data_IF_232936545833
#
_entry.id   IF_232936545833
#
_cell.length_a   1.000
_cell.length_b   1.000
_cell.length_c   1.000
_cell.angle_alpha   90.00
_cell.angle_beta   90.00
_cell.angle_gamma   90.00
#
_symmetry.space_group_name_H-M   'P 1'
#
loop_
_entity.id
_entity.type
_entity.pdbx_description
1 polymer ?
#
# COMPACT_ATOMS: atom_id res chain seq x y z
N UNK A 1 6.85 -11.84 30.63
CA UNK A 1 5.13 -12.60 30.85
C UNK A 1 5.08 -11.34 31.68
N UNK A 2 3.96 -10.41 30.79
CA UNK A 2 2.94 -8.86 31.62
C UNK A 2 1.91 -9.77 32.54
N UNK A 3 1.70 -9.24 33.44
CA UNK A 3 0.83 -9.62 34.24
C UNK A 3 -0.42 -9.99 34.16
N UNK A 4 -1.26 -10.75 33.90
CA UNK A 4 -2.90 -11.09 33.05
C UNK A 4 -3.62 -10.05 34.08
N UNK A 5 -4.33 -8.86 34.69
CA UNK A 5 -5.13 -8.65 34.89
C UNK A 5 -6.41 -9.46 35.03
N UNK A 6 -6.45 -10.16 35.83
CA UNK A 6 -7.96 -10.70 35.80
C UNK A 6 -9.29 -9.24 36.33
N UNK A 7 -9.80 -9.19 35.00
CA UNK A 7 -10.92 -7.84 35.14
C UNK A 7 -11.69 -8.34 36.19
N UNK A 8 -12.19 -7.39 37.26
CA UNK A 8 -13.09 -7.36 37.87
C UNK A 8 -14.59 -7.48 37.48
N UNK A 9 -14.83 -7.09 36.50
CA UNK A 9 -16.36 -7.13 35.73
C UNK A 9 -16.54 -7.14 34.09
N UNK A 10 -17.76 -6.77 33.78
CA UNK A 10 -17.50 -7.14 32.48
C UNK A 10 -17.39 -5.69 31.51
N UNK A 11 -17.46 -4.84 32.10
CA UNK A 11 -16.95 -3.65 31.66
C UNK A 11 -15.27 -3.44 31.45
N UNK A 12 -14.84 -3.52 32.60
CA UNK A 12 -13.51 -4.00 32.49
C UNK A 12 -13.13 -5.08 31.41
N UNK A 13 -13.64 -5.99 31.75
CA UNK A 13 -13.19 -7.21 30.32
C UNK A 13 -13.08 -6.66 29.08
N UNK A 14 -14.10 -5.99 28.68
CA UNK A 14 -14.71 -5.27 27.23
C UNK A 14 -13.41 -4.10 26.56
N UNK A 15 -12.74 -3.82 28.21
CA UNK A 15 -11.82 -2.59 27.75
C UNK A 15 -10.55 -3.35 27.40
N UNK A 16 -10.28 -3.97 28.26
CA UNK A 16 -9.09 -5.18 27.83
C UNK A 16 -8.99 -5.66 26.59
N UNK A 17 -9.85 -6.44 26.27
CA UNK A 17 -10.17 -6.83 24.80
C UNK A 17 -10.14 -6.25 24.29
N UNK A 18 -10.45 -4.97 23.97
CA UNK A 18 -10.22 -4.03 23.16
C UNK A 18 -8.94 -3.60 22.66
N UNK A 19 -8.53 -3.48 23.70
CA UNK A 19 -6.67 -3.42 24.00
C UNK A 19 -5.89 -4.66 23.48
N UNK A 20 -6.37 -5.36 23.61
CA UNK A 20 -5.77 -7.16 23.01
C UNK A 20 -5.24 -6.84 21.27
N UNK A 21 -4.15 -7.34 21.06
CA UNK A 21 -4.06 -7.53 19.89
C UNK A 21 -4.79 -8.37 18.49
N UNK A 22 -4.55 -7.44 17.60
CA UNK A 22 -6.03 -8.03 16.57
C UNK A 22 -5.78 -8.60 15.41
N UNK A 23 -5.94 -9.11 15.04
CA UNK A 23 -5.14 -9.97 12.70
C UNK A 23 -6.07 -8.58 11.95
N UNK A 24 -6.79 -7.99 12.42
CA UNK A 24 -7.56 -6.65 11.81
C UNK A 24 -7.23 -5.62 12.87
N UNK A 25 -6.77 -4.26 12.69
CA UNK A 25 -6.28 -3.63 13.70
C UNK A 25 -7.18 -2.46 13.73
N UNK A 26 -7.32 -2.03 14.73
CA UNK A 26 -8.75 -0.82 14.98
C UNK A 26 -7.41 0.57 14.85
N UNK A 27 -8.22 1.74 14.29
CA UNK A 27 -7.39 2.79 13.84
C UNK A 27 -6.60 3.11 15.06
N UNK A 28 -5.41 3.37 14.80
CA UNK A 28 -4.58 3.89 15.51
C UNK A 28 -4.74 5.53 16.06
N UNK A 29 -4.66 5.31 17.38
CA UNK A 29 -5.14 6.76 18.59
C UNK A 29 -3.93 7.67 19.05
N UNK A 30 -4.27 8.46 18.82
CA UNK A 30 -3.18 9.94 18.72
C UNK A 30 -3.45 10.52 20.32
N UNK A 31 -2.13 10.71 20.61
CA UNK A 31 -2.12 11.37 22.27
C UNK A 31 -1.31 13.08 21.99
N UNK A 32 -1.59 13.87 22.06
CA UNK A 32 -1.16 15.48 22.18
C UNK A 32 -1.06 15.57 23.56
N UNK A 33 0.55 15.72 23.46
CA UNK A 33 1.27 16.02 25.01
C UNK A 33 2.25 17.36 25.22
N UNK A 34 1.27 18.13 25.74
CA UNK A 34 2.12 19.78 26.39
C UNK A 34 3.50 19.61 27.08
N UNK A 35 4.59 19.49 26.49
CA UNK A 35 6.08 19.64 27.19
C UNK A 35 5.72 20.56 28.24
N UNK A 36 6.81 20.72 29.33
CA UNK A 36 7.35 21.50 30.14
C UNK A 36 7.25 23.05 29.60
N UNK A 37 8.52 22.97 28.52
CA UNK A 37 8.39 23.83 27.75
C UNK A 37 7.56 24.92 26.89
N UNK A 38 6.32 24.13 26.34
CA UNK A 38 5.15 24.37 25.56
C UNK A 38 4.56 25.81 25.60
N UNK A 39 4.36 26.32 24.19
CA UNK A 39 4.40 27.66 24.43
C UNK A 39 2.46 27.64 23.61
N UNK A 40 2.24 28.97 23.87
CA UNK A 40 1.20 29.45 23.16
C UNK A 40 0.65 28.38 21.71
N UNK A 41 1.63 29.44 20.62
CA UNK A 41 1.50 28.76 19.45
C UNK A 41 1.51 27.08 19.20
N UNK A 42 2.61 26.87 20.32
CA UNK A 42 2.82 25.18 20.00
C UNK A 42 1.39 24.37 20.38
N UNK A 43 0.44 25.13 21.35
CA UNK A 43 -0.59 24.44 22.23
C UNK A 43 -1.59 24.71 20.72
N UNK A 44 -1.84 25.86 20.07
CA UNK A 44 -2.71 26.38 19.31
C UNK A 44 -2.60 25.07 17.75
N UNK A 45 -1.32 25.48 17.51
CA UNK A 45 -0.71 24.48 16.61
C UNK A 45 -1.50 22.59 16.85
N UNK A 46 -1.34 22.86 17.87
CA UNK A 46 -1.36 21.17 18.29
C UNK A 46 -3.10 20.94 18.39
N UNK A 47 -3.56 21.94 18.31
CA UNK A 47 -5.08 22.28 18.67
C UNK A 47 -6.20 21.88 16.59
N UNK A 48 -5.19 22.67 16.12
CA UNK A 48 -5.10 22.40 14.62
C UNK A 48 -4.89 21.01 14.08
N UNK A 49 -3.75 20.67 14.59
CA UNK A 49 -3.21 19.60 13.99
C UNK A 49 -4.23 18.01 14.20
N UNK A 50 -4.79 18.65 15.88
CA UNK A 50 -5.65 17.55 16.67
C UNK A 50 -7.20 17.61 15.99
N UNK A 51 -7.57 18.85 15.22
CA UNK A 51 -8.78 18.86 14.44
C UNK A 51 -8.80 17.58 13.27
N UNK A 52 -7.62 17.87 12.46
CA UNK A 52 -7.86 16.84 11.27
C UNK A 52 -7.41 15.25 11.80
N UNK A 53 -7.03 15.41 12.82
CA UNK A 53 -7.01 13.71 13.82
C UNK A 53 -8.45 12.82 14.52
N UNK A 54 -9.75 14.19 14.21
CA UNK A 54 -11.26 13.48 15.23
C UNK A 54 -11.24 12.46 14.62
N UNK A 55 -12.04 11.92 15.02
CA UNK A 55 -12.29 11.56 16.30
C UNK A 55 -11.24 10.61 17.77
N UNK A 56 -10.12 10.38 16.98
CA UNK A 56 -9.54 9.34 17.22
C UNK A 56 -8.26 9.61 17.95
N UNK A 57 -8.44 10.48 18.98
CA UNK A 57 -7.44 11.51 19.93
C UNK A 57 -8.30 11.52 21.47
N UNK A 58 -6.68 11.59 21.50
CA UNK A 58 -6.48 12.09 23.33
C UNK A 58 -5.40 13.42 23.18
N UNK A 59 -6.07 14.45 24.15
CA UNK A 59 -5.43 15.34 24.82
C UNK A 59 -5.15 15.75 25.65
N UNK A 60 -3.30 15.72 26.23
CA UNK A 60 -3.36 16.68 27.86
C UNK A 60 -3.64 17.86 27.81
N UNK A 61 -4.24 18.52 29.20
CA UNK A 61 -4.17 20.12 29.65
C UNK A 61 -2.55 19.88 30.07
N UNK A 62 -2.33 19.50 30.78
CA UNK A 62 -1.10 19.77 32.11
C UNK A 62 -0.44 19.17 31.36
N UNK A 63 1.13 20.12 31.47
CA UNK A 63 2.37 20.08 30.86
C UNK A 63 3.35 19.34 31.82
N UNK A 64 4.04 18.58 31.31
CA UNK A 64 4.58 16.98 31.56
C UNK A 64 5.91 16.96 31.08
N UNK A 65 6.86 16.98 32.14
CA UNK A 65 8.47 16.90 31.80
C UNK A 65 9.02 15.69 31.32
N UNK A 66 9.19 15.23 30.18
CA UNK A 66 9.61 14.41 29.43
C UNK A 66 10.52 15.10 28.31
N UNK A 67 11.68 14.28 27.96
CA UNK A 67 12.67 14.34 27.09
C UNK A 67 12.81 12.88 26.63
N UNK A 68 12.48 12.84 25.30
CA UNK A 68 11.93 11.74 24.50
C UNK A 68 13.48 11.16 23.95
N UNK A 69 14.28 11.87 23.95
CA UNK A 69 15.92 11.57 23.55
C UNK A 69 17.04 10.48 24.71
N UNK A 70 16.57 11.54 26.14
CA UNK A 70 17.15 10.63 27.05
C UNK A 70 16.48 9.70 27.75
N UNK A 71 15.27 9.40 28.07
CA UNK A 71 14.19 8.25 28.66
C UNK A 71 13.20 8.38 27.77
N UNK A 72 12.86 6.97 27.68
CA UNK A 72 11.80 6.73 26.82
C UNK A 72 11.00 6.19 27.78
N UNK A 73 10.79 5.83 29.03
CA UNK A 73 10.38 5.14 30.05
C UNK A 73 8.70 5.94 30.21
N UNK A 74 8.82 7.78 30.14
CA UNK A 74 7.10 8.03 30.39
C UNK A 74 6.73 8.01 29.36
N UNK A 75 7.10 8.04 28.23
CA UNK A 75 6.57 7.87 27.36
C UNK A 75 5.87 6.66 27.22
N UNK A 76 6.39 5.53 27.21
CA UNK A 76 5.80 3.92 26.87
C UNK A 76 4.58 3.76 27.80
N UNK A 77 5.12 3.84 29.42
CA UNK A 77 4.30 4.52 30.20
C UNK A 77 2.87 5.15 30.24
N UNK A 78 2.65 6.13 29.20
CA UNK A 78 1.63 6.96 28.72
C UNK A 78 0.83 6.28 27.46
N UNK A 79 1.66 5.58 26.63
CA UNK A 79 0.89 4.61 25.31
C UNK A 79 0.37 3.18 26.34
N UNK A 80 1.10 2.49 27.12
CA UNK A 80 0.02 1.68 27.55
C UNK A 80 -1.16 1.94 28.09
N UNK A 81 -0.93 3.16 29.80
CA UNK A 81 -1.85 3.36 30.24
C UNK A 81 -3.23 3.85 29.16
N UNK A 82 -2.91 4.72 28.39
CA UNK A 82 -3.44 5.29 27.08
C UNK A 82 -4.18 5.06 26.39
N UNK A 83 -3.77 3.56 25.48
CA UNK A 83 -3.80 2.66 24.76
C UNK A 83 -3.67 3.88 23.29
N UNK A 84 -2.44 4.57 23.34
CA UNK A 84 -2.32 5.15 21.98
C UNK A 84 -0.40 4.90 21.37
N UNK A 85 -0.62 4.27 20.17
CA UNK A 85 0.05 4.36 19.54
C UNK A 85 1.46 5.38 18.82
N UNK A 86 0.12 6.32 18.27
CA UNK A 86 0.80 7.75 18.02
C UNK A 86 1.15 8.79 19.50
N UNK A 87 2.32 9.75 19.46
CA UNK A 87 2.22 10.35 20.52
C UNK A 87 2.54 11.80 19.54
N UNK A 88 2.47 12.89 19.75
CA UNK A 88 3.00 14.35 19.16
C UNK A 88 3.32 15.30 21.00
N UNK A 89 4.70 15.34 21.05
CA UNK A 89 5.08 16.02 21.91
C UNK A 89 4.92 17.28 21.73
N UNK A 90 4.65 18.56 22.37
CA UNK A 90 5.21 20.10 21.96
C UNK A 90 6.62 20.30 22.83
N UNK A 91 7.83 20.96 22.74
CA UNK A 91 8.29 21.58 23.35
C UNK A 91 8.97 22.89 22.17
N UNK A 92 9.93 23.62 23.14
CA UNK A 92 10.40 24.54 22.49
C UNK A 92 11.36 25.28 23.64
N UNK A 93 12.73 25.54 23.33
CA UNK A 93 13.71 25.91 23.43
C UNK A 93 14.50 27.12 22.51
N UNK A 94 15.53 27.47 22.92
CA UNK A 94 16.22 28.68 22.26
C UNK A 94 16.98 27.78 20.90
N UNK A 95 17.65 26.42 20.97
CA UNK A 95 18.01 25.43 19.68
C UNK A 95 17.07 24.91 19.25
N UNK A 96 15.58 24.84 19.35
CA UNK A 96 14.95 24.23 18.89
C UNK A 96 13.22 24.65 19.27
N UNK A 97 13.22 25.75 18.30
CA UNK A 97 12.32 26.30 18.33
C UNK A 97 11.38 25.44 18.01
N UNK A 98 9.84 26.27 18.19
CA UNK A 98 8.41 25.36 17.74
C UNK A 98 8.64 23.67 17.55
N UNK A 99 9.04 23.09 18.44
CA UNK A 99 9.45 21.71 18.18
C UNK A 99 8.57 20.92 18.15
N UNK A 100 7.46 19.89 17.30
CA UNK A 100 6.71 19.19 17.68
C UNK A 100 7.43 17.70 17.47
N UNK A 101 7.68 16.99 18.71
CA UNK A 101 8.46 15.47 18.79
C UNK A 101 6.99 14.34 18.05
N UNK A 102 7.69 13.68 16.96
CA UNK A 102 6.45 12.89 16.54
C UNK A 102 6.81 11.53 17.19
N UNK A 103 6.26 10.32 17.38
CA UNK A 103 6.54 9.42 18.28
C UNK A 103 5.62 7.91 17.81
N UNK A 104 5.89 7.07 17.06
CA UNK A 104 5.60 6.08 17.08
C UNK A 104 5.64 4.82 18.42
N UNK A 105 4.73 3.57 18.73
CA UNK A 105 4.81 2.67 18.98
C UNK A 105 4.67 1.50 19.13
N UNK A 106 4.77 0.65 19.18
CA UNK A 106 4.94 -0.94 18.95
C UNK A 106 5.09 -1.61 20.07
N UNK A 107 3.60 -2.07 20.10
CA UNK A 107 3.88 -3.17 21.51
C UNK A 107 3.93 -2.39 23.04
N UNK A 108 3.35 -1.01 23.02
CA UNK A 108 3.99 0.30 24.19
C UNK A 108 5.15 0.43 24.13
N UNK A 109 6.21 -0.06 23.07
CA UNK A 109 7.90 0.13 23.50
C UNK A 109 7.47 1.23 22.27
N UNK A 110 8.91 2.44 22.30
CA UNK A 110 8.99 2.92 21.31
C UNK A 110 9.53 2.04 19.83
N UNK A 111 8.96 2.34 18.99
CA UNK A 111 9.09 2.42 17.29
C UNK A 111 9.93 2.87 17.07
N UNK A 112 9.95 4.72 16.43
CA UNK A 112 10.27 5.73 16.28
C UNK A 112 10.31 7.21 16.49
N UNK A 113 11.10 8.21 16.45
CA UNK A 113 10.77 9.49 17.05
C UNK A 113 11.64 10.35 15.97
N UNK A 114 10.86 11.66 15.84
CA UNK A 114 11.15 12.12 14.61
C UNK A 114 10.98 13.96 15.00
N UNK A 115 11.57 14.74 15.47
CA UNK A 115 11.47 16.14 15.74
C UNK A 115 11.15 17.08 14.11
N UNK A 116 10.33 17.44 14.59
CA UNK A 116 9.76 18.57 13.19
C UNK A 116 9.35 19.72 13.69
N UNK A 117 10.03 21.19 13.52
CA UNK A 117 9.92 22.50 14.22
C UNK A 117 9.30 23.01 12.66
N UNK A 118 8.56 23.69 13.43
CA UNK A 118 7.51 24.69 12.79
C UNK A 118 8.08 26.10 12.63
N UNK A 119 8.39 26.38 11.26
CA UNK A 119 9.06 27.73 10.71
C UNK A 119 8.34 28.65 10.67
N UNK A 120 8.75 29.93 10.95
CA UNK A 120 8.10 31.13 11.83
C UNK A 120 6.66 31.62 10.70
N UNK A 121 7.01 31.30 9.49
CA UNK A 121 5.87 31.67 8.10
C UNK A 121 4.31 30.52 8.86
N UNK A 122 3.91 30.01 9.76
CA UNK A 122 2.78 29.19 9.93
C UNK A 122 1.56 30.04 9.91
N UNK A 123 0.86 29.69 9.16
CA UNK A 123 -0.99 29.72 9.76
C UNK A 123 -1.43 28.97 10.25
N UNK A 124 -2.52 29.64 10.83
CA UNK A 124 -3.27 28.56 12.19
C UNK A 124 -4.73 28.55 10.92
N UNK A 125 -5.75 27.57 11.06
CA UNK A 125 -7.07 27.59 11.11
C UNK A 125 -7.64 29.00 10.83
N UNK A 126 -7.62 29.67 11.71
CA UNK A 126 -8.15 31.22 12.49
C UNK A 126 -7.96 31.76 11.30
N UNK A 127 -6.92 31.93 10.47
CA UNK A 127 -6.01 32.60 9.51
C UNK A 127 -6.44 32.38 8.27
N UNK A 128 -7.15 31.63 7.81
CA UNK A 128 -7.95 31.62 6.70
C UNK A 128 -9.80 31.74 6.87
N UNK A 129 -10.09 32.06 5.58
CA UNK A 129 -11.39 31.96 5.69
C UNK A 129 -12.18 31.02 5.90
N UNK A 130 -13.43 30.49 7.21
CA UNK A 130 -13.54 29.69 7.81
C UNK A 130 -14.23 29.30 6.49
N UNK A 131 -13.88 27.82 6.35
CA UNK A 131 -15.02 26.98 5.43
C UNK A 131 -15.38 25.23 6.38
N UNK A 132 -17.07 25.07 6.16
CA UNK A 132 -17.14 23.64 6.74
C UNK A 132 -17.01 22.80 5.98
N UNK A 133 -15.58 22.06 7.17
CA UNK A 133 -14.75 20.65 6.48
C UNK A 133 -15.70 19.72 7.67
N UNK A 134 -16.42 18.13 7.15
CA UNK A 134 -16.72 17.06 7.75
C UNK A 134 -15.68 16.80 8.99
N UNK A 135 -16.49 16.87 10.23
CA UNK A 135 -15.01 15.90 11.10
C UNK A 135 -14.80 14.66 10.87
N UNK A 136 -13.98 13.66 11.17
CA UNK A 136 -13.53 12.24 10.73
C UNK A 136 -13.55 11.68 9.62
N UNK A 137 -13.75 12.90 8.15
CA UNK A 137 -13.41 12.28 6.74
C UNK A 137 -12.25 11.76 6.44
N UNK A 138 -11.97 10.77 5.79
CA UNK A 138 -10.69 10.31 5.06
C UNK A 138 -10.18 11.33 4.16
N UNK A 139 -9.06 11.72 4.82
CA UNK A 139 -7.97 12.63 3.45
C UNK A 139 -7.80 11.90 2.85
N UNK A 140 -7.42 12.74 1.53
CA UNK A 140 -6.64 12.40 0.51
C UNK A 140 -5.21 12.95 0.60
N UNK A 141 -3.97 11.97 -0.05
CA UNK A 141 -2.67 12.15 0.53
C UNK A 141 -2.05 12.82 -0.88
N UNK A 142 -1.60 13.91 -1.00
CA UNK A 142 -0.13 14.09 -2.22
C UNK A 142 1.00 14.51 -1.14
N UNK A 143 2.34 13.56 -1.77
CA UNK A 143 3.66 13.41 -1.83
C UNK A 143 4.06 14.39 -2.66
N UNK A 144 4.99 15.19 -2.56
CA UNK A 144 5.63 15.64 -3.61
C UNK A 144 7.14 16.09 -3.44
N UNK A 145 8.37 15.14 -4.09
CA UNK A 145 9.22 14.77 -3.84
C UNK A 145 9.99 13.50 -4.19
N UNK A 146 10.70 13.21 -4.88
CA UNK A 146 10.96 12.06 -5.12
C UNK A 146 12.51 11.57 -4.28
N UNK A 147 12.57 12.40 -3.00
CA UNK A 147 12.95 11.82 -2.26
C UNK A 147 12.38 11.23 -1.29
N UNK A 148 10.96 11.20 -1.44
CA UNK A 148 10.21 10.12 -0.24
C UNK A 148 9.99 9.25 -0.79
N UNK A 149 10.50 8.51 -1.63
CA UNK A 149 10.87 7.11 -2.28
C UNK A 149 12.44 6.83 -2.00
N UNK A 150 13.00 7.40 -1.94
CA UNK A 150 14.83 7.48 -2.12
C UNK A 150 15.42 7.79 -0.82
N UNK A 151 15.15 8.82 -0.40
CA UNK A 151 15.78 9.10 1.05
C UNK A 151 15.28 8.44 2.62
N UNK A 152 16.12 7.83 2.99
CA UNK A 152 15.27 7.60 4.12
C UNK A 152 14.61 8.03 5.12
N UNK A 153 15.05 9.47 5.79
CA UNK A 153 14.40 10.44 6.53
C UNK A 153 13.27 10.53 6.04
N UNK A 154 13.12 11.04 4.99
CA UNK A 154 11.94 11.47 3.67
C UNK A 154 10.70 10.36 4.09
N UNK A 155 11.62 8.95 3.91
CA UNK A 155 10.15 7.58 3.64
C UNK A 155 9.47 7.66 5.20
N UNK A 156 10.57 8.04 6.25
CA UNK A 156 9.98 7.96 7.88
C UNK A 156 8.88 8.45 7.90
N UNK A 157 9.12 10.35 7.42
CA UNK A 157 8.18 11.34 6.97
C UNK A 157 6.80 10.93 6.80
N UNK A 158 7.09 9.76 5.29
CA UNK A 158 5.76 9.63 4.46
C UNK A 158 5.23 8.90 5.29
N UNK A 159 5.72 7.61 5.53
CA UNK A 159 5.14 6.67 6.66
C UNK A 159 4.78 6.82 7.73
N UNK A 160 4.93 8.05 8.40
CA UNK A 160 4.82 8.82 9.68
C UNK A 160 3.12 9.38 9.08
N UNK A 161 3.39 10.77 8.11
CA UNK A 161 2.08 11.48 7.79
C UNK A 161 0.96 10.63 7.24
N UNK A 162 1.05 9.04 6.67
CA UNK A 162 0.27 8.14 6.67
C UNK A 162 -0.34 7.43 7.28
N UNK A 163 0.35 6.80 8.43
CA UNK A 163 0.03 6.15 9.27
C UNK A 163 -0.94 7.00 10.50
N UNK A 164 -0.44 8.20 10.24
CA UNK A 164 -1.16 9.31 11.85
C UNK A 164 -2.46 9.57 10.57
N UNK A 165 -2.27 10.39 9.66
CA UNK A 165 -3.45 10.72 9.24
C UNK A 165 -4.79 9.72 8.33
N UNK A 166 -4.43 8.60 7.97
CA UNK A 166 -5.65 7.88 6.77
C UNK A 166 -6.58 7.16 7.91
N UNK A 167 -6.69 7.55 9.23
CA UNK A 167 -7.84 6.58 9.63
C UNK A 167 -8.28 5.18 9.41
N UNK A 168 -9.39 4.91 9.29
CA UNK A 168 -9.81 3.55 9.05
C UNK A 168 -9.71 3.33 7.63
N UNK A 169 -9.28 1.99 7.71
CA UNK A 169 -8.87 1.15 6.61
C UNK A 169 -10.37 0.70 5.93
N UNK A 170 -10.96 0.94 4.96
CA UNK A 170 -12.27 0.60 4.42
C UNK A 170 -11.37 -0.07 2.86
N UNK A 171 -12.52 -0.88 2.05
CA UNK A 171 -12.31 -1.00 0.96
C UNK A 171 -13.45 -0.43 -0.39
N UNK A 172 -14.48 0.04 0.52
CA UNK A 172 -15.73 0.89 -0.39
C UNK A 172 -15.24 2.21 0.36
N UNK A 173 -15.61 3.40 -0.62
CA UNK A 173 -14.94 4.62 0.13
C UNK A 173 -16.45 5.47 -1.03
N UNK A 174 -16.96 6.49 0.05
CA UNK A 174 -18.34 7.13 -0.59
C UNK A 174 -17.29 8.48 -1.34
N UNK A 175 -17.60 8.76 -2.19
CA UNK A 175 -17.20 10.28 -3.22
C UNK A 175 -17.82 11.53 -2.79
N UNK A 176 -18.58 11.26 -1.99
CA UNK A 176 -19.27 12.81 -0.65
C UNK A 176 -17.94 12.71 0.08
N UNK A 177 -17.40 11.40 0.53
CA UNK A 177 -16.26 11.63 1.35
C UNK A 177 -15.44 12.52 1.16
N UNK A 178 -15.12 12.72 -0.25
CA UNK A 178 -13.61 13.35 -0.82
C UNK A 178 -13.46 14.27 -1.01
N UNK A 179 -13.20 15.29 0.40
CA UNK A 179 -13.47 16.44 0.43
C UNK A 179 -12.50 17.15 0.88
N UNK A 180 -11.14 16.58 1.18
CA UNK A 180 -9.92 17.59 1.75
C UNK A 180 -8.62 16.40 1.04
N UNK A 181 -7.60 17.04 0.84
CA UNK A 181 -5.88 16.75 0.35
C UNK A 181 -4.95 17.22 1.50
N UNK A 182 -3.91 16.30 2.12
CA UNK A 182 -3.23 16.79 2.92
C UNK A 182 -2.40 16.52 1.98
N UNK A 183 -1.17 17.74 1.43
CA UNK A 183 -0.26 18.03 0.39
C UNK A 183 0.63 17.63 1.58
N UNK A 184 1.72 17.11 1.27
CA UNK A 184 3.23 17.46 2.02
C UNK A 184 4.20 17.52 0.56
N UNK A 185 4.89 18.51 0.54
CA UNK A 185 6.13 18.89 -0.35
C UNK A 185 7.31 18.65 0.40
N UNK A 186 8.42 18.36 -0.48
CA UNK A 186 9.78 18.41 -0.10
C UNK A 186 10.21 20.28 -0.70
N UNK A 187 10.54 20.91 0.11
CA UNK A 187 11.30 22.38 -0.39
C UNK A 187 12.53 22.26 -1.36
N UNK A 188 12.12 22.02 -2.41
CA UNK A 188 13.15 21.74 -3.67
C UNK A 188 13.87 20.16 -3.82
N UNK A 189 14.65 20.32 -4.63
CA UNK A 189 15.70 18.93 -4.95
C UNK A 189 17.42 19.37 -4.44
N UNK A 190 17.36 18.47 -3.31
CA UNK A 190 19.16 18.51 -3.03
C UNK A 190 19.96 17.78 -3.44
N UNK A 191 21.05 17.43 -2.97
CA UNK A 191 22.22 16.69 -3.02
C UNK A 191 22.48 15.57 -2.14
N UNK A 192 23.01 14.67 -2.12
CA UNK A 192 23.54 14.01 -1.25
C UNK A 192 24.70 15.04 -0.16
N UNK A 193 24.44 15.05 0.92
CA UNK A 193 25.80 15.84 2.18
C UNK A 193 25.49 17.57 2.06
N UNK A 194 23.93 17.91 1.37
CA UNK A 194 23.48 19.29 1.59
C UNK A 194 22.54 18.83 2.80
N UNK A 195 22.14 20.50 3.55
CA UNK A 195 21.34 20.39 4.61
C UNK A 195 19.97 19.66 4.12
N UNK A 196 18.91 18.87 5.05
CA UNK A 196 17.97 18.26 4.69
C UNK A 196 16.98 19.35 4.08
N UNK A 197 15.88 19.80 2.85
CA UNK A 197 15.31 20.87 3.06
C UNK A 197 13.98 20.79 4.08
N UNK A 198 13.26 22.14 3.66
CA UNK A 198 12.25 21.41 5.07
C UNK A 198 11.12 21.38 4.30
N UNK A 199 9.96 20.25 4.86
CA UNK A 199 9.16 19.72 4.28
C UNK A 199 7.62 20.63 4.98
N UNK A 200 6.99 20.69 3.42
CA UNK A 200 6.16 21.69 3.43
C UNK A 200 4.78 21.30 3.80
N UNK A 201 3.79 21.08 4.97
CA UNK A 201 2.66 20.64 5.40
C UNK A 201 1.69 21.40 4.68
N UNK A 202 0.55 20.87 3.88
CA UNK A 202 -0.56 22.02 3.37
C UNK A 202 -1.86 20.82 3.53
N UNK A 203 -2.94 21.94 3.77
CA UNK A 203 -4.43 21.21 3.48
C UNK A 203 -5.32 21.93 2.71
N UNK A 204 -5.35 21.01 2.22
CA UNK A 204 -6.79 22.12 0.55
C UNK A 204 -8.29 21.26 0.80
N UNK A 205 -8.98 22.08 0.78
CA UNK A 205 -10.26 21.67 0.15
C UNK A 205 -10.68 21.58 -1.28
N UNK A 206 -11.52 20.65 -1.80
CA UNK A 206 -11.77 20.54 -3.02
C UNK A 206 -13.07 21.23 -3.31
N UNK A 207 -12.86 21.74 -4.18
CA UNK A 207 -14.00 22.14 -5.29
C UNK A 207 -14.44 21.87 -6.56
N UNK A 208 -15.32 21.25 -6.56
CA UNK A 208 -15.14 20.29 -8.39
C UNK A 208 -16.36 20.95 -9.25
N UNK A 209 -16.01 21.73 -10.48
CA UNK A 209 -16.75 22.53 -11.06
C UNK A 209 -17.08 21.42 -12.36
N UNK A 210 -17.97 21.72 -13.20
CA UNK A 210 -18.29 21.10 -14.09
C UNK A 210 -16.95 21.20 -15.42
N UNK A 211 -16.81 20.12 -16.24
CA UNK A 211 -15.38 20.13 -17.22
C UNK A 211 -16.16 19.96 -18.63
N UNK A 212 -15.62 20.88 -19.71
CA UNK A 212 -16.55 20.28 -20.85
C UNK A 212 -15.54 19.35 -21.31
N UNK A 213 -14.20 19.53 -21.26
CA UNK A 213 -13.06 18.39 -21.63
C UNK A 213 -13.36 16.45 -21.12
N UNK A 214 -13.96 16.92 -19.77
CA UNK A 214 -14.03 15.59 -19.05
C UNK A 214 -15.43 14.99 -18.98
N UNK A 215 -16.02 15.59 -19.72
CA UNK A 215 -17.78 16.00 -20.05
C UNK A 215 -18.41 15.48 -18.37
N UNK A 216 -19.54 14.44 -18.16
CA UNK A 216 -20.33 13.99 -16.83
C UNK A 216 -19.35 13.00 -16.12
N UNK A 217 -18.40 12.56 -16.59
CA UNK A 217 -17.55 11.34 -16.00
C UNK A 217 -16.54 12.42 -14.64
N UNK A 218 -15.75 13.24 -15.24
CA UNK A 218 -14.69 13.87 -14.67
C UNK A 218 -14.90 15.43 -14.41
N UNK A 219 -14.99 15.84 -13.74
CA UNK A 219 -15.28 17.29 -12.85
C UNK A 219 -13.35 17.85 -12.94
N UNK A 220 -13.48 19.12 -13.38
CA UNK A 220 -12.67 19.95 -12.87
C UNK A 220 -12.28 20.45 -11.54
N UNK A 221 -11.41 20.02 -11.28
CA UNK A 221 -10.67 20.17 -9.29
C UNK A 221 -9.99 21.60 -9.06
N UNK A 222 -10.80 22.36 -8.24
CA UNK A 222 -9.75 23.44 -7.61
C UNK A 222 -9.65 23.19 -6.56
N UNK A 223 -8.28 23.68 -5.56
CA UNK A 223 -8.01 23.45 -4.61
C UNK A 223 -7.83 25.10 -3.98
N UNK A 224 -8.68 25.14 -2.46
CA UNK A 224 -8.62 26.49 -1.66
C UNK A 224 -8.01 26.28 0.08
N UNK A 225 -7.13 26.84 0.08
CA UNK A 225 -6.13 26.39 1.33
C UNK A 225 -7.39 26.81 2.05
N UNK A 226 -7.74 25.64 3.27
CA UNK A 226 -8.08 25.56 4.77
C UNK A 226 -6.94 25.92 5.89
N UNK A 227 -6.00 25.26 5.95
CA UNK A 227 -4.72 25.23 6.85
C UNK A 227 -4.99 24.13 7.39
N UNK A 228 -4.26 23.72 8.70
CA UNK A 228 -3.37 24.73 8.81
C UNK A 228 -1.82 24.28 7.65
N UNK A 229 -1.34 25.74 7.84
CA UNK A 229 0.17 25.74 6.86
C UNK A 229 1.04 25.48 8.35
N UNK A 230 2.04 24.40 7.75
CA UNK A 230 3.10 24.20 8.59
C UNK A 230 4.22 24.37 7.38
N UNK A 231 5.41 24.72 7.98
CA UNK A 231 6.86 24.72 7.70
C UNK A 231 7.33 23.41 8.35
N UNK A 232 7.79 22.34 7.90
CA UNK A 232 8.45 21.59 9.27
C UNK A 232 10.09 21.73 8.84
N UNK A 233 11.46 22.08 9.54
CA UNK A 233 12.48 21.68 9.50
C UNK A 233 12.60 20.39 10.52
N UNK A 234 13.37 19.84 9.66
CA UNK A 234 13.70 18.49 10.32
C UNK A 234 14.81 18.70 11.69
N UNK A 235 14.22 17.71 12.23
CA UNK A 235 15.48 17.21 13.95
C UNK A 235 16.36 16.63 13.94
N UNK A 236 16.63 15.79 15.10
CA UNK A 236 16.72 14.08 15.69
C UNK A 236 15.99 13.33 14.78
N UNK A 237 16.52 11.90 14.64
CA UNK A 237 15.61 11.00 14.56
C UNK A 237 16.16 10.03 15.14
N UNK A 238 15.40 9.14 16.20
CA UNK A 238 15.56 7.61 16.33
C UNK A 238 14.47 6.54 15.09
N UNK A 239 15.86 5.95 14.80
CA UNK A 239 14.99 4.61 14.00
C UNK A 239 14.70 3.11 14.70
N UNK A 240 13.82 2.97 14.21
CA UNK A 240 13.72 1.23 15.04
C UNK A 240 15.04 0.33 14.37
N UNK A 241 15.42 -0.76 15.47
CA UNK A 241 15.60 -1.75 14.72
C UNK A 241 15.50 -2.72 13.83
N UNK A 242 16.15 -3.49 13.05
CA UNK A 242 16.01 -3.87 12.14
C UNK A 242 14.99 -5.55 12.48
N UNK A 243 15.43 -5.65 13.67
CA UNK A 243 14.45 -6.82 14.09
C UNK A 243 12.90 -6.21 14.46
N UNK A 244 13.02 -5.16 15.03
CA UNK A 244 11.85 -4.83 14.86
C UNK A 244 11.08 -4.48 14.08
N UNK A 245 11.59 -3.61 12.97
CA UNK A 245 10.65 -3.62 11.72
C UNK A 245 10.13 -4.81 11.21
N UNK A 246 11.15 -5.69 11.32
CA UNK A 246 10.37 -7.23 10.80
C UNK A 246 9.80 -7.86 11.30
N UNK A 247 9.36 -7.86 12.79
CA UNK A 247 7.94 -7.61 13.55
C UNK A 247 7.02 -7.08 13.10
N UNK A 248 7.12 -5.54 13.39
CA UNK A 248 6.00 -4.73 13.09
C UNK A 248 5.41 -4.93 11.95
N UNK A 249 6.39 -5.45 10.55
CA UNK A 249 6.19 -5.25 9.23
C UNK A 249 5.56 -6.63 8.66
N UNK A 250 5.40 -7.42 9.78
CA UNK A 250 4.70 -9.07 9.63
C UNK A 250 3.16 -9.29 9.16
N UNK A 251 3.28 -9.82 8.41
CA UNK A 251 1.85 -9.84 7.82
C UNK A 251 0.94 -11.15 8.42
N UNK A 252 -0.32 -11.49 8.67
CA UNK A 252 -0.82 -12.71 8.97
C UNK A 252 -1.16 -13.66 8.78
N UNK A 253 -1.11 -14.31 8.95
CA UNK A 253 -0.95 -15.85 7.73
C UNK A 253 -2.52 -16.25 7.39
N UNK A 254 -3.43 -16.10 8.55
CA UNK A 254 -4.65 -16.30 8.25
C UNK A 254 -5.52 -15.22 7.30
N UNK A 255 -5.03 -14.16 6.90
CA UNK A 255 -5.26 -13.23 5.71
C UNK A 255 -4.70 -13.60 4.77
N UNK A 256 -3.31 -14.37 4.25
CA UNK A 256 -3.03 -14.76 3.41
C UNK A 256 -3.76 -16.26 3.14
N UNK A 257 -5.11 -15.83 2.19
CA UNK A 257 -5.37 -17.26 1.70
C UNK A 257 -4.37 -17.73 0.59
N UNK A 258 -3.54 -18.83 1.03
CA UNK A 258 -2.46 -19.28 -0.23
C UNK A 258 -3.55 -20.39 -0.89
N UNK A 259 -3.70 -20.01 -2.18
CA UNK A 259 -4.10 -21.17 -3.01
C UNK A 259 -3.09 -21.74 -3.12
N UNK A 260 -3.71 -22.93 -3.51
CA UNK A 260 -2.67 -23.95 -3.52
C UNK A 260 -2.35 -24.17 -5.08
N UNK A 261 -1.36 -24.26 -5.71
CA UNK A 261 -0.80 -24.58 -7.03
C UNK A 261 -1.90 -25.20 -7.51
N UNK A 262 -2.07 -24.80 -8.86
CA UNK A 262 -2.95 -25.58 -9.92
C UNK A 262 -4.94 -26.04 -9.22
N UNK A 263 -5.15 -24.85 -8.29
CA UNK A 263 -6.32 -25.18 -7.76
C UNK A 263 -6.70 -23.18 -7.79
N UNK A 264 -7.95 -23.22 -8.07
CA UNK A 264 -9.00 -22.02 -8.30
C UNK A 264 -9.97 -21.81 -7.86
N UNK A 265 -11.14 -21.17 -7.40
CA UNK A 265 -12.08 -20.85 -7.08
C UNK A 265 -12.71 -20.23 -8.56
N UNK A 266 -13.94 -20.99 -8.63
CA UNK A 266 -14.56 -19.80 -9.81
C UNK A 266 -15.65 -19.02 -9.65
N UNK A 267 -15.87 -18.46 -10.21
CA UNK A 267 -16.72 -17.19 -9.67
C UNK A 267 -18.42 -17.80 -9.16
N UNK A 268 -18.82 -19.03 -9.14
CA UNK A 268 -19.90 -19.81 -8.94
C UNK A 268 -19.32 -20.40 -7.55
N UNK A 269 -17.96 -20.08 -7.03
CA UNK A 269 -18.00 -20.49 -5.92
C UNK A 269 -16.86 -21.93 -6.21
N UNK A 270 -16.88 -22.53 -7.16
CA UNK A 270 -16.81 -24.25 -6.84
C UNK A 270 -14.99 -24.32 -7.20
N UNK A 271 -14.55 -25.27 -6.60
CA UNK A 271 -13.32 -25.69 -6.57
C UNK A 271 -12.90 -26.23 -7.95
N UNK A 272 -12.34 -25.89 -8.92
CA UNK A 272 -11.39 -26.61 -9.94
C UNK A 272 -9.87 -26.29 -9.87
N UNK A 273 -9.39 -27.71 -10.37
CA UNK A 273 -8.37 -28.48 -10.36
C UNK A 273 -7.71 -28.30 -11.84
N UNK A 274 -7.06 -27.51 -11.96
CA UNK A 274 -6.20 -28.28 -13.24
C UNK A 274 -5.20 -28.88 -13.74
N UNK A 275 -5.10 -29.90 -14.28
CA UNK A 275 -4.66 -30.94 -14.66
C UNK A 275 -3.66 -30.55 -16.06
N UNK A 276 -2.20 -30.27 -15.69
CA UNK A 276 -1.08 -30.00 -16.83
C UNK A 276 -0.88 -31.48 -17.62
N UNK A 277 -1.48 -31.92 -18.57
CA UNK A 277 -1.04 -33.12 -19.64
C UNK A 277 -0.06 -32.32 -19.85
N UNK A 278 1.18 -33.40 -20.18
CA UNK A 278 2.43 -33.13 -20.92
C UNK A 278 2.03 -32.89 -22.51
N UNK A 279 3.06 -32.81 -23.19
CA UNK A 279 2.97 -32.80 -24.51
C UNK A 279 3.29 -34.68 -24.58
N UNK A 280 2.22 -35.68 -25.38
CA UNK A 280 2.37 -36.81 -25.35
C UNK A 280 3.34 -36.95 -26.75
N UNK A 281 4.71 -37.66 -27.49
CA UNK A 281 5.41 -38.28 -27.92
C UNK A 281 5.15 -39.75 -28.56
N UNK A 282 3.96 -39.26 -29.82
CA UNK A 282 4.12 -40.97 -30.15
C UNK A 282 4.66 -41.24 -31.17
N UNK A 283 6.02 -40.65 -31.36
CA UNK A 283 7.19 -40.76 -32.39
C UNK A 283 7.88 -42.80 -31.94
N UNK A 284 7.64 -42.30 -30.77
CA UNK A 284 8.26 -43.48 -29.83
C UNK A 284 7.40 -45.23 -30.01
N UNK A 285 6.37 -44.64 -30.22
CA UNK A 285 5.62 -45.53 -29.84
C UNK A 285 5.24 -46.69 -31.43
N UNK A 286 5.97 -48.07 -31.27
CA UNK A 286 6.30 -48.76 -32.00
C UNK A 286 5.47 -49.92 -32.10
N UNK A 287 3.87 -49.81 -33.18
CA UNK A 287 3.36 -50.53 -33.22
C UNK A 287 3.36 -51.78 -33.13
N UNK A 288 2.84 -53.23 -33.16
CA UNK A 288 2.71 -54.31 -32.73
C UNK A 288 2.67 -54.96 -34.33
N UNK A 289 3.87 -55.25 -34.58
CA UNK A 289 4.16 -56.14 -36.27
C UNK A 289 3.24 -57.09 -36.47
N UNK A 290 2.01 -56.86 -36.47
CA UNK A 290 1.07 -58.48 -36.62
C UNK A 290 1.18 -58.92 -38.33
N UNK A 291 1.32 -60.24 -37.87
CA UNK A 291 1.29 -61.21 -39.10
C UNK A 291 0.61 -60.20 -40.65
N UNK A 292 -0.61 -59.91 -40.80
CA UNK A 292 -1.12 -59.14 -41.47
C UNK A 292 -0.71 -57.86 -41.65
N UNK A 293 0.58 -57.19 -41.08
CA UNK A 293 1.00 -55.69 -41.33
C UNK A 293 2.61 -55.94 -42.08
N UNK A 294 2.54 -57.24 -42.52
CA UNK A 294 3.88 -57.75 -43.14
C UNK A 294 3.51 -58.04 -44.34
N UNK A 295 4.14 -57.50 -45.59
CA UNK A 295 4.21 -57.51 -46.95
C UNK A 295 4.58 -59.20 -47.51
N UNK A 296 5.35 -59.71 -46.57
CA UNK A 296 5.87 -60.80 -47.11
C UNK A 296 4.85 -61.99 -46.82
N UNK A 297 3.67 -61.85 -46.38
CA UNK A 297 2.88 -62.58 -46.17
C UNK A 297 1.53 -62.29 -46.95
N UNK A 298 1.67 -61.57 -48.02
CA UNK A 298 0.57 -61.18 -48.60
C UNK A 298 0.54 -62.27 -49.85
N UNK A 299 -0.76 -62.44 -50.49
CA UNK A 299 -1.11 -63.55 -51.57
C UNK A 299 -1.42 -63.08 -52.75
N UNK A 300 -0.36 -62.09 -53.23
CA UNK A 300 -0.31 -61.50 -54.51
C UNK A 300 -0.15 -62.80 -55.77
N UNK A 301 -0.74 -63.40 -56.54
CA UNK A 301 -0.53 -63.37 -57.92
C UNK A 301 0.33 -62.51 -58.53
N UNK A 302 1.23 -62.77 -59.37
CA UNK A 302 2.01 -61.81 -59.62
C UNK A 302 1.37 -60.84 -60.77
N UNK A 303 0.44 -61.14 -61.11
CA UNK A 303 -0.36 -60.32 -62.55
C UNK A 303 -1.59 -59.17 -61.56
N UNK A 304 -1.31 -59.41 -59.70
CA UNK A 304 -2.43 -59.10 -59.43
C UNK A 304 -1.51 -57.87 -59.07
N UNK A 305 -0.25 -58.05 -58.54
CA UNK A 305 0.76 -57.20 -57.77
C UNK A 305 1.03 -55.68 -58.86
N UNK A 306 1.45 -56.37 -60.18
CA UNK A 306 1.68 -55.21 -61.71
C UNK A 306 0.17 -54.32 -61.56
N UNK A 307 -0.59 -54.97 -60.96
CA UNK A 307 -2.24 -53.83 -61.22
C UNK A 307 -2.25 -53.12 -59.80
N UNK A 308 -1.35 -53.73 -58.61
CA UNK A 308 -1.68 -52.94 -57.48
C UNK A 308 -0.58 -51.66 -57.59
N UNK A 309 0.95 -51.74 -58.03
CA UNK A 309 1.53 -51.35 -58.16
C UNK A 309 1.41 -49.89 -59.31
N UNK A 310 0.23 -50.28 -60.16
CA UNK A 310 -0.29 -48.76 -61.24
C UNK A 310 -1.53 -48.38 -60.35
N UNK A 311 -2.01 -48.94 -59.79
CA UNK A 311 -3.10 -47.80 -58.80
C UNK A 311 -2.49 -47.03 -57.52
N UNK A 312 -1.56 -47.56 -57.05
CA UNK A 312 -1.05 -47.19 -55.89
C UNK A 312 -0.10 -45.62 -56.88
N UNK A 313 0.72 -46.01 -58.00
CA UNK A 313 1.39 -45.07 -58.61
C UNK A 313 0.19 -43.69 -58.81
N UNK A 314 -1.15 -44.14 -59.24
CA UNK A 314 -2.17 -43.30 -59.98
C UNK A 314 -2.48 -42.63 -58.66
N UNK A 315 -2.76 -43.15 -57.42
CA UNK A 315 -3.29 -42.73 -55.93
C UNK A 315 -2.24 -41.90 -55.70
N UNK A 316 -1.01 -42.15 -55.47
CA UNK A 316 0.36 -41.27 -55.05
C UNK A 316 0.49 -39.90 -56.43
N UNK A 317 -0.13 -39.90 -57.14
CA UNK A 317 -0.34 -38.76 -58.28
C UNK A 317 -1.48 -37.60 -58.00
N UNK A 318 -2.21 -38.31 -57.61
CA UNK A 318 -4.05 -37.89 -57.28
C UNK A 318 -3.42 -36.95 -55.96
N UNK A 319 -2.71 -37.46 -55.15
CA UNK A 319 -2.30 -36.77 -53.98
C UNK A 319 -1.40 -35.74 -54.17
N UNK A 320 -0.50 -35.30 -55.49
CA UNK A 320 0.03 -34.10 -55.05
C UNK A 320 -1.40 -33.08 -55.70
N UNK A 321 -2.15 -33.43 -56.62
CA UNK A 321 -3.46 -32.34 -56.78
C UNK A 321 -4.76 -32.31 -55.72
N UNK A 322 -4.62 -32.28 -54.53
CA UNK A 322 -5.75 -32.27 -53.85
C UNK A 322 -5.49 -31.37 -52.82
N UNK A 323 -5.21 -29.91 -53.68
CA UNK A 323 -5.21 -28.61 -53.39
C UNK A 323 -6.30 -27.71 -52.34
N UNK A 324 -7.22 -28.62 -51.19
CA UNK A 324 -7.42 -28.10 -51.04
C UNK A 324 -7.24 -28.26 -49.39
N UNK A 325 -6.20 -27.84 -49.10
CA UNK A 325 -5.60 -27.53 -47.70
C UNK A 325 -5.03 -26.69 -46.74
N UNK A 326 -4.33 -25.58 -48.21
CA UNK A 326 -3.53 -24.59 -47.80
C UNK A 326 -3.78 -23.48 -47.00
N UNK A 327 -4.82 -23.72 -46.49
CA UNK A 327 -5.78 -22.42 -45.63
C UNK A 327 -5.96 -22.69 -44.15
N UNK A 328 -4.99 -23.27 -43.21
CA UNK A 328 -4.94 -23.18 -41.57
C UNK A 328 -3.32 -22.78 -41.56
N UNK A 329 -3.62 -21.54 -41.19
CA UNK A 329 -2.25 -20.99 -40.56
C UNK A 329 -2.54 -22.07 -38.99
N UNK A 330 -0.68 -22.21 -38.91
CA UNK A 330 -0.92 -22.50 -37.06
C UNK A 330 -0.78 -21.86 -36.50
N UNK A 331 -0.86 -21.76 -34.79
CA UNK A 331 -0.89 -20.35 -34.01
C UNK A 331 0.29 -20.31 -33.42
N UNK A 332 1.71 -20.83 -34.40
CA UNK A 332 2.96 -20.36 -34.37
C UNK A 332 3.02 -19.49 -35.57
N UNK A 333 2.55 -19.48 -37.14
CA UNK A 333 2.95 -18.86 -38.00
C UNK A 333 2.14 -17.09 -38.05
N UNK A 334 1.43 -16.81 -37.12
CA UNK A 334 0.92 -15.44 -36.59
C UNK A 334 2.15 -14.52 -36.33
N UNK A 335 2.65 -13.96 -37.33
CA UNK A 335 3.63 -12.30 -37.10
C UNK A 335 3.37 -11.48 -36.14
N UNK A 336 3.40 -11.62 -34.52
CA UNK A 336 2.96 -10.53 -33.90
C UNK A 336 3.60 -9.31 -34.03
N UNK A 337 2.93 -8.06 -34.48
CA UNK A 337 3.11 -6.73 -35.09
C UNK A 337 4.14 -6.56 -34.03
N UNK A 338 5.23 -5.43 -34.52
CA UNK A 338 6.20 -5.41 -33.87
C UNK A 338 6.06 -4.36 -32.88
N UNK A 339 6.59 -4.52 -31.62
CA UNK A 339 6.41 -3.57 -30.21
C UNK A 339 7.47 -2.64 -30.58
N UNK A 340 6.61 -1.55 -30.62
CA UNK A 340 7.83 -0.24 -30.37
C UNK A 340 8.53 -0.59 -29.59
N UNK A 341 9.91 -0.58 -29.69
CA UNK A 341 11.11 -0.51 -28.96
C UNK A 341 11.05 0.67 -27.88
N UNK A 342 10.85 0.09 -26.39
CA UNK A 342 11.47 1.58 -25.42
C UNK A 342 12.84 1.17 -25.66
N UNK A 343 13.71 2.03 -25.95
CA UNK A 343 15.34 2.30 -25.60
C UNK A 343 15.21 2.46 -23.91
N UNK A 344 16.83 2.06 -23.53
CA UNK A 344 16.86 2.18 -22.21
C UNK A 344 16.90 3.62 -22.04
#
# INVERSE_FOLDING_TARGET
MIRTVKPKNARAKRALDKKEAKLVENVKQALFIPGQTSTKLLHDSMVDLSALKKPDIKRFSKKNNIRPFEDYEPLEFLSEKNDTSLMVLSTHSKKRRNNLTFIRTFGYKIYDIIELQIAENYKLLSDFRKQTFNVGLKPMFSFQGAAFEQHPVYQHIKSLFLDFFRGQNTTLQDVAGLQHIISITVQGDFQDGEPLPNVLFRVYHLKTYKSEQGGKKLPRVELEEIGPRFDFKIGRIHTPSPEMVKEAHKKPRQLEVRVAKNVEIDTMGDKIGRVHVGKQDLGQLQTRKMKGLKAKYDQVDSDMEEYLEEVEGDLDQENVDDTYGEEFVTATDIDAPPAKKQKK
#
